data_IF_917578326050
#
_entry.id   IF_917578326050
#
_cell.length_a   1.000
_cell.length_b   1.000
_cell.length_c   1.000
_cell.angle_alpha   90.00
_cell.angle_beta   90.00
_cell.angle_gamma   90.00
#
_symmetry.space_group_name_H-M   'P 1'
#
loop_
_entity.id
_entity.type
_entity.pdbx_description
1 polymer ?
#
# COMPACT_ATOMS: atom_id res chain seq x y z
N UNK A 1 -10.15 -14.34 13.63
CA UNK A 1 -11.05 -13.28 13.07
C UNK A 1 -10.97 -13.32 11.43
N UNK A 2 -11.83 -12.90 10.63
CA UNK A 2 -11.64 -13.45 9.14
C UNK A 2 -10.76 -12.84 8.12
N UNK A 3 -10.12 -11.92 8.25
CA UNK A 3 -9.18 -10.77 7.58
C UNK A 3 -8.03 -12.37 7.52
N UNK A 4 -7.44 -13.04 8.40
CA UNK A 4 -7.08 -14.20 8.55
C UNK A 4 -6.73 -14.98 7.06
N UNK A 5 -8.05 -14.82 6.77
CA UNK A 5 -8.36 -15.79 5.77
C UNK A 5 -7.75 -15.26 4.57
N UNK A 6 -7.38 -14.21 4.50
CA UNK A 6 -7.86 -13.49 3.04
C UNK A 6 -6.34 -14.27 2.49
N UNK A 7 -5.40 -14.39 2.91
CA UNK A 7 -4.59 -14.83 2.13
C UNK A 7 -2.97 -14.08 2.57
N UNK A 8 -2.91 -13.37 3.10
CA UNK A 8 -2.32 -12.28 3.73
C UNK A 8 -1.90 -11.23 3.04
N UNK A 9 -2.95 -10.89 1.81
CA UNK A 9 -2.59 -9.68 0.94
C UNK A 9 -3.01 -8.46 1.83
N UNK A 10 -3.25 -8.43 3.10
CA UNK A 10 -4.35 -7.54 3.73
C UNK A 10 -3.34 -6.32 4.11
N UNK A 11 -3.54 -5.13 4.19
CA UNK A 11 -2.81 -4.03 4.04
C UNK A 11 -3.96 -2.87 4.67
N UNK A 12 -3.07 -1.54 5.26
CA UNK A 12 -4.10 -0.71 5.65
C UNK A 12 -3.36 0.22 4.90
N UNK A 13 -4.29 1.51 4.12
CA UNK A 13 -3.46 2.64 4.35
C UNK A 13 -4.06 3.98 4.57
N UNK A 14 -3.56 4.82 5.13
CA UNK A 14 -3.69 6.36 5.63
C UNK A 14 -2.51 7.14 5.15
N UNK A 15 -3.27 8.46 5.29
CA UNK A 15 -2.40 9.69 4.93
C UNK A 15 -2.41 10.33 5.91
N UNK A 16 -0.53 11.04 6.52
CA UNK A 16 -0.48 11.98 7.37
C UNK A 16 0.52 12.80 7.01
N UNK A 17 -0.11 14.38 6.68
CA UNK A 17 0.78 15.39 6.06
C UNK A 17 0.67 15.03 4.57
N UNK A 18 1.80 15.20 4.01
CA UNK A 18 2.23 14.87 2.73
C UNK A 18 2.37 13.50 2.43
N UNK A 19 2.48 12.63 2.98
CA UNK A 19 3.24 11.42 3.13
C UNK A 19 1.86 9.99 2.83
N UNK A 20 1.78 9.45 2.26
CA UNK A 20 0.99 8.13 2.57
C UNK A 20 1.42 6.60 2.78
N UNK A 21 1.01 6.16 3.54
CA UNK A 21 1.66 5.05 4.12
C UNK A 21 1.08 3.96 3.85
N UNK A 22 1.34 3.26 3.34
CA UNK A 22 0.90 1.59 2.97
C UNK A 22 1.07 0.29 4.16
N UNK A 23 0.48 -0.03 5.29
CA UNK A 23 1.22 -0.51 6.48
C UNK A 23 0.15 -2.08 6.05
N UNK A 24 1.49 -3.28 6.11
CA UNK A 24 1.19 -4.50 5.97
C UNK A 24 2.03 -5.21 7.25
N UNK A 25 1.64 -6.46 7.22
CA UNK A 25 1.86 -7.36 8.51
C UNK A 25 2.98 -6.93 9.11
N UNK A 26 4.09 -7.16 8.10
CA UNK A 26 5.42 -6.93 8.28
C UNK A 26 6.45 -6.53 7.77
N UNK A 27 5.67 -5.23 7.13
CA UNK A 27 5.86 -4.02 6.37
C UNK A 27 5.73 -2.85 5.94
N UNK A 28 6.04 -1.40 6.13
CA UNK A 28 5.82 -0.63 5.69
C UNK A 28 6.16 0.20 4.81
N UNK A 29 5.50 0.40 4.02
CA UNK A 29 5.75 1.65 2.47
C UNK A 29 5.45 2.71 2.65
N UNK A 30 5.92 4.09 2.22
CA UNK A 30 5.34 5.19 2.30
C UNK A 30 6.16 5.69 0.81
N UNK A 31 5.36 6.73 0.54
CA UNK A 31 5.56 7.99 -0.23
C UNK A 31 5.67 8.90 -0.09
N UNK A 32 5.60 9.97 -0.53
CA UNK A 32 5.37 11.25 -1.17
C UNK A 32 4.13 11.71 -1.74
N UNK A 33 3.22 11.94 -1.37
CA UNK A 33 2.17 12.47 -2.09
C UNK A 33 2.33 13.54 -3.24
N UNK A 34 2.01 13.25 -4.27
CA UNK A 34 2.90 14.20 -5.30
C UNK A 34 4.23 13.76 -6.27
N UNK A 35 4.39 13.09 -5.67
CA UNK A 35 5.65 12.28 -6.36
C UNK A 35 5.67 10.90 -7.15
N UNK A 36 5.14 11.24 -7.97
CA UNK A 36 4.95 10.15 -9.12
C UNK A 36 6.19 8.99 -8.82
N UNK A 37 7.37 9.20 -8.80
CA UNK A 37 8.23 8.07 -8.89
C UNK A 37 8.36 7.14 -7.66
N UNK A 38 8.20 8.20 -6.39
CA UNK A 38 7.97 7.33 -5.40
C UNK A 38 6.68 6.57 -5.21
N UNK A 39 5.79 7.16 -5.68
CA UNK A 39 3.98 6.27 -5.71
C UNK A 39 4.75 5.06 -6.43
N UNK A 40 5.22 5.02 -7.70
CA UNK A 40 5.59 3.67 -8.37
C UNK A 40 5.78 2.72 -8.15
N UNK A 41 6.97 2.90 -7.08
CA UNK A 41 8.05 1.90 -7.06
C UNK A 41 7.48 1.64 -5.41
N UNK A 42 6.49 2.32 -4.97
CA UNK A 42 5.70 1.73 -4.03
C UNK A 42 4.43 0.99 -4.34
N UNK A 43 3.86 1.25 -5.44
CA UNK A 43 3.04 0.45 -6.30
C UNK A 43 3.85 -0.70 -6.70
N UNK A 44 4.64 -0.83 -7.29
CA UNK A 44 5.78 -1.84 -7.33
C UNK A 44 6.09 -3.11 -6.42
N UNK A 45 6.53 -2.77 -5.49
CA UNK A 45 6.17 -3.36 -4.39
C UNK A 45 5.15 -4.21 -3.74
N UNK A 46 4.03 -3.32 -3.70
CA UNK A 46 2.76 -3.81 -3.71
C UNK A 46 2.22 -5.17 -4.82
N UNK A 47 2.70 -5.21 -5.84
CA UNK A 47 2.67 -6.17 -7.03
C UNK A 47 3.19 -7.17 -6.10
N UNK A 48 4.51 -7.30 -6.06
CA UNK A 48 5.43 -8.06 -5.70
C UNK A 48 4.79 -8.99 -4.33
N UNK A 49 3.86 -8.09 -3.61
CA UNK A 49 3.35 -8.71 -2.37
C UNK A 49 1.73 -9.27 -3.18
N UNK A 50 1.68 -9.01 -4.23
CA UNK A 50 0.30 -9.65 -4.83
C UNK A 50 -0.91 -8.94 -4.72
N UNK A 51 -0.60 -7.74 -4.55
CA UNK A 51 -1.72 -6.96 -4.09
C UNK A 51 -2.35 -6.54 -5.60
N UNK A 52 -3.19 -6.71 -6.45
CA UNK A 52 -3.99 -6.69 -7.34
C UNK A 52 -3.88 -5.11 -7.91
N UNK A 53 -3.67 -4.91 -8.81
CA UNK A 53 -4.07 -2.84 -9.46
C UNK A 53 -5.21 -2.29 -8.58
N UNK A 54 -6.37 -3.79 -8.59
CA UNK A 54 -7.27 -2.79 -8.57
C UNK A 54 -7.65 -2.30 -6.94
N UNK A 55 -6.48 -2.80 -6.21
CA UNK A 55 -6.55 -2.21 -4.70
C UNK A 55 -5.79 -1.42 -4.72
N UNK A 56 -4.91 -0.67 -5.73
CA UNK A 56 -3.64 0.15 -5.36
C UNK A 56 -4.60 1.29 -5.99
N UNK A 57 -5.77 1.80 -5.44
CA UNK A 57 -6.84 2.99 -6.24
C UNK A 57 -6.91 3.98 -4.74
N UNK A 58 -5.90 3.50 -3.76
CA UNK A 58 -6.38 4.43 -2.77
C UNK A 58 -6.42 5.82 -3.06
N UNK A 59 -6.97 6.81 -2.38
CA UNK A 59 -7.38 8.02 -1.86
C UNK A 59 -5.84 8.78 -1.44
N UNK A 60 -5.69 9.79 -2.26
CA UNK A 60 -4.66 10.73 -1.92
C UNK A 60 -5.26 12.03 -1.67
#
# INVERSE_FOLDING_TARGET
ISDENRGGNWFVDFKQENTKFIVFRNKILKYKIGNAKEKLIVCDECRKLGIPDEQMHWQE
#
